data_IF_350182844420
#
_entry.id   IF_350182844420
#
_cell.length_a   1.000
_cell.length_b   1.000
_cell.length_c   1.000
_cell.angle_alpha   90.00
_cell.angle_beta   90.00
_cell.angle_gamma   90.00
#
_symmetry.space_group_name_H-M   'P 1'
#
loop_
_entity.id
_entity.type
_entity.pdbx_description
1 polymer ?
#
# COMPACT_ATOMS: atom_id res chain seq x y z
N UNK A 1 -3.23 11.99 -20.67
CA UNK A 1 -4.23 10.87 -19.96
C UNK A 1 -4.29 10.20 -18.98
N UNK A 2 -2.78 9.24 -18.76
CA UNK A 2 -2.43 9.12 -17.61
C UNK A 2 -2.61 9.73 -16.47
N UNK A 3 -2.16 11.36 -16.78
CA UNK A 3 -1.65 12.43 -15.90
C UNK A 3 -2.71 12.81 -15.23
N UNK A 4 -4.07 12.88 -15.58
CA UNK A 4 -5.04 12.96 -15.08
C UNK A 4 -5.74 12.09 -13.95
N UNK A 5 -5.50 10.93 -13.90
CA UNK A 5 -5.94 9.81 -12.94
C UNK A 5 -4.89 9.76 -11.85
N UNK A 6 -3.31 10.25 -12.25
CA UNK A 6 -2.31 10.19 -11.04
C UNK A 6 -2.96 11.48 -10.75
N UNK A 7 -3.11 12.53 -10.71
CA UNK A 7 -3.70 13.77 -10.30
C UNK A 7 -4.81 13.42 -9.00
N UNK A 8 -5.91 12.69 -9.77
CA UNK A 8 -7.22 12.78 -9.27
C UNK A 8 -6.64 11.85 -7.82
N UNK A 9 -5.73 10.53 -8.04
CA UNK A 9 -5.30 9.94 -6.83
C UNK A 9 -4.60 10.66 -6.20
N UNK A 10 -3.93 11.37 -6.18
CA UNK A 10 -2.53 12.17 -5.11
C UNK A 10 -3.89 13.22 -4.75
N UNK A 11 -4.53 14.22 -5.07
CA UNK A 11 -5.12 14.77 -4.59
C UNK A 11 -6.28 13.89 -3.30
N UNK A 12 -6.90 13.05 -3.73
CA UNK A 12 -7.57 12.21 -2.69
C UNK A 12 -6.91 11.88 -1.89
N UNK A 13 -6.02 11.28 -2.00
CA UNK A 13 -4.88 11.22 -0.87
C UNK A 13 -4.45 12.44 -0.09
N UNK A 14 -3.87 13.84 -0.17
CA UNK A 14 -3.43 14.82 0.13
C UNK A 14 -4.85 14.92 0.93
N UNK A 15 -6.26 15.02 0.23
CA UNK A 15 -7.42 15.20 1.28
C UNK A 15 -7.28 14.50 2.27
N UNK A 16 -6.96 13.00 2.38
CA UNK A 16 -7.24 12.31 3.57
C UNK A 16 -6.19 12.73 4.76
N UNK A 17 -4.82 12.84 3.58
CA UNK A 17 -3.97 13.04 4.56
C UNK A 17 -4.15 14.05 5.60
N UNK A 18 -4.60 15.30 5.08
CA UNK A 18 -4.88 16.78 5.71
C UNK A 18 -5.90 16.44 6.67
N UNK A 19 -6.96 15.69 6.25
CA UNK A 19 -8.56 15.28 7.31
C UNK A 19 -7.79 14.64 8.57
N UNK A 20 -7.34 13.80 8.45
CA UNK A 20 -6.25 13.24 9.59
C UNK A 20 -5.16 12.99 9.63
N UNK A 21 -4.43 13.77 10.47
CA UNK A 21 -2.72 13.75 9.64
C UNK A 21 -2.11 13.19 10.43
N UNK A 22 -2.55 12.66 11.92
CA UNK A 22 -2.23 11.89 12.84
C UNK A 22 -2.21 10.76 12.67
N UNK A 23 -2.99 10.45 11.49
CA UNK A 23 -2.71 8.72 10.46
C UNK A 23 -1.83 8.17 9.53
N UNK A 24 -1.54 9.85 9.15
CA UNK A 24 -0.30 9.80 8.39
C UNK A 24 0.85 9.42 8.64
N UNK A 25 1.67 8.29 8.40
CA UNK A 25 2.71 7.21 8.35
C UNK A 25 3.77 8.09 7.43
N UNK A 26 5.13 8.05 7.53
CA UNK A 26 6.16 8.53 6.97
C UNK A 26 7.03 6.92 6.93
N UNK A 27 7.31 6.85 5.72
CA UNK A 27 8.25 6.11 5.25
C UNK A 27 9.83 6.21 6.28
N UNK A 28 10.05 5.68 6.63
CA UNK A 28 11.80 5.76 7.27
C UNK A 28 12.58 6.65 6.69
N UNK A 29 12.80 5.52 5.66
CA UNK A 29 13.86 6.39 4.61
C UNK A 29 13.68 7.00 3.73
N UNK A 30 12.59 7.27 2.92
CA UNK A 30 12.39 8.32 1.81
C UNK A 30 11.56 9.18 2.16
N UNK A 31 10.82 9.42 3.40
CA UNK A 31 9.85 10.19 3.98
C UNK A 31 8.78 10.29 3.06
N UNK A 32 8.24 8.83 2.00
CA UNK A 32 6.99 8.79 1.61
C UNK A 32 5.75 8.59 3.17
N UNK A 33 5.24 9.28 2.78
CA UNK A 33 3.70 9.06 2.94
C UNK A 33 2.54 7.90 2.98
N UNK A 34 2.15 7.45 3.84
CA UNK A 34 0.80 6.51 3.23
C UNK A 34 0.37 6.39 4.92
N UNK A 35 -1.35 6.06 4.36
CA UNK A 35 -2.35 6.37 5.62
C UNK A 35 -2.55 4.64 5.43
N UNK A 36 -2.31 4.43 6.57
CA UNK A 36 -2.82 2.63 7.34
C UNK A 36 -4.38 2.33 7.11
N UNK A 37 -4.41 1.30 6.34
CA UNK A 37 -6.39 0.54 6.96
C UNK A 37 -5.87 -0.02 7.49
N UNK A 38 -5.42 -0.78 7.83
CA UNK A 38 -5.12 -1.42 9.10
C UNK A 38 -3.98 -1.53 9.81
N UNK A 39 -4.17 -1.82 11.19
CA UNK A 39 -2.88 -1.85 11.90
C UNK A 39 -1.84 -2.81 11.72
N UNK A 40 -0.17 -2.41 11.56
CA UNK A 40 0.54 -3.62 11.30
C UNK A 40 1.17 -4.22 12.75
N UNK A 41 1.60 -5.54 12.99
CA UNK A 41 1.29 -6.66 14.29
C UNK A 41 2.93 -6.36 14.93
N UNK A 42 3.96 -5.15 14.53
CA UNK A 42 4.57 -4.58 15.17
C UNK A 42 4.38 -2.79 16.17
N UNK A 43 2.67 -2.67 16.19
CA UNK A 43 2.54 -1.48 16.63
C UNK A 43 1.60 -1.53 18.17
N UNK A 44 2.71 -2.21 19.33
CA UNK A 44 2.16 -2.45 20.07
C UNK A 44 1.15 -1.37 21.17
N UNK A 45 1.23 -0.15 20.98
CA UNK A 45 0.39 0.85 21.49
C UNK A 45 -1.31 1.00 20.49
N UNK A 46 -1.19 0.81 19.25
CA UNK A 46 -2.32 0.74 18.54
C UNK A 46 -2.88 -0.58 19.02
N UNK A 47 -2.57 -2.16 18.85
CA UNK A 47 -2.47 -3.08 18.69
C UNK A 47 -3.81 -3.20 20.18
N UNK A 48 -2.88 -2.57 21.31
CA UNK A 48 -3.19 -2.61 22.56
C UNK A 48 -5.09 -1.81 22.88
N UNK A 49 -4.85 -0.48 22.04
CA UNK A 49 -5.51 0.26 22.16
C UNK A 49 -6.97 -0.55 21.63
N UNK A 50 -7.01 -1.55 20.53
CA UNK A 50 -7.63 -2.24 19.84
C UNK A 50 -8.13 -3.31 20.43
N UNK A 51 -7.40 -4.01 21.31
CA UNK A 51 -7.74 -5.40 21.94
C UNK A 51 -7.59 -6.35 20.73
N UNK A 52 -6.02 -5.96 19.96
CA UNK A 52 -5.97 -7.02 18.92
C UNK A 52 -4.99 -7.58 19.67
N UNK A 53 -4.20 -8.77 18.73
CA UNK A 53 -2.87 -9.29 19.22
C UNK A 53 -1.97 -9.26 17.92
N UNK A 54 -0.47 -9.52 17.35
CA UNK A 54 0.39 -9.08 16.41
C UNK A 54 -0.57 -10.50 15.61
N UNK A 55 -0.79 -11.33 15.90
CA UNK A 55 -1.13 -12.74 14.73
C UNK A 55 -2.75 -12.57 14.44
N UNK A 56 -3.51 -11.62 14.44
CA UNK A 56 -4.71 -10.70 14.71
C UNK A 56 -4.43 -9.65 13.14
N UNK A 57 -3.28 -9.29 12.97
CA UNK A 57 -2.60 -8.59 11.83
C UNK A 57 -2.36 -9.21 10.49
N UNK A 58 -2.98 -10.16 9.76
CA UNK A 58 -2.78 -10.82 8.85
C UNK A 58 -2.73 -10.36 7.61
N UNK A 59 -3.35 -9.15 7.57
CA UNK A 59 -3.59 -7.98 6.11
C UNK A 59 -2.98 -6.83 6.93
N UNK A 60 -2.27 -5.97 5.81
CA UNK A 60 -1.88 -4.63 6.20
C UNK A 60 -2.03 -3.81 4.99
N UNK A 61 -3.14 -2.81 4.69
CA UNK A 61 -3.10 -2.16 3.29
C UNK A 61 -2.94 -0.97 3.70
N UNK A 62 -2.50 -0.21 2.95
CA UNK A 62 -2.23 1.23 3.31
C UNK A 62 -2.64 2.52 2.05
N UNK A 63 -2.87 3.19 1.62
CA UNK A 63 -3.34 4.27 0.83
C UNK A 63 -1.70 4.60 0.61
N UNK A 64 -0.67 4.88 -0.02
CA UNK A 64 0.39 5.32 0.18
C UNK A 64 0.64 6.40 -0.89
N UNK A 65 1.09 7.61 -1.08
CA UNK A 65 1.29 8.91 -2.14
C UNK A 65 3.14 9.17 -2.02
N UNK A 66 3.16 8.95 -3.58
CA UNK A 66 4.91 8.95 -4.22
C UNK A 66 4.43 8.99 -5.17
N UNK A 67 5.71 10.78 -5.76
CA UNK A 67 6.15 11.24 -6.69
C UNK A 67 4.73 12.09 -7.32
N UNK A 68 3.50 12.62 -6.79
CA UNK A 68 2.81 13.43 -7.01
C UNK A 68 1.34 12.23 -7.79
N UNK A 69 2.01 10.94 -7.35
CA UNK A 69 0.62 9.91 -7.07
C UNK A 69 0.44 9.07 -6.20
N UNK A 70 -1.17 8.56 -6.13
CA UNK A 70 -1.07 7.39 -5.23
C UNK A 70 -1.83 6.13 -5.14
N UNK A 71 -1.09 5.24 -4.58
CA UNK A 71 -1.92 3.50 -4.97
C UNK A 71 -2.41 3.01 -3.20
N UNK A 72 -2.73 2.20 -3.68
CA UNK A 72 -3.23 0.76 -2.61
C UNK A 72 -2.43 0.14 -3.22
N UNK A 73 -1.35 0.31 -1.66
CA UNK A 73 -0.36 -1.03 -1.40
C UNK A 73 -1.51 -2.30 -0.63
N UNK A 74 -1.97 -3.35 -0.96
CA UNK A 74 -2.36 -4.14 -0.31
C UNK A 74 -1.29 -5.14 -0.05
N UNK A 75 -1.70 -5.91 1.42
CA UNK A 75 -0.80 -6.49 1.84
C UNK A 75 -1.19 -7.79 3.12
N UNK A 76 -0.63 -9.11 2.67
CA UNK A 76 -1.29 -10.25 4.05
C UNK A 76 -0.38 -11.17 4.13
N UNK A 77 -0.65 -11.95 4.77
CA UNK A 77 0.66 -13.26 4.63
C UNK A 77 -0.09 -14.08 4.09
N UNK A 78 0.53 -15.39 3.92
CA UNK A 78 0.61 -16.65 3.19
C UNK A 78 -0.95 -16.97 3.53
N UNK A 79 -1.47 -17.64 3.27
CA UNK A 79 -3.11 -18.29 3.40
C UNK A 79 -4.22 -17.16 3.65
N UNK A 80 -3.74 -16.01 3.90
CA UNK A 80 -4.62 -14.99 3.96
C UNK A 80 -5.10 -14.22 2.59
N UNK A 81 -3.80 -14.18 1.77
CA UNK A 81 -4.16 -14.29 0.19
C UNK A 81 -3.70 -14.91 -0.65
N UNK A 82 -4.07 -14.87 -1.92
CA UNK A 82 -3.67 -16.44 -2.79
C UNK A 82 -2.64 -16.60 -3.20
N UNK A 83 -1.99 -17.65 -3.38
CA UNK A 83 -0.56 -18.34 -3.83
C UNK A 83 0.67 -18.04 -2.21
N UNK A 84 1.89 -18.12 -2.94
CA UNK A 84 2.89 -18.00 -2.10
C UNK A 84 3.33 -16.32 -1.69
N UNK A 85 4.65 -16.58 -1.03
CA UNK A 85 5.30 -14.99 -0.75
C UNK A 85 5.49 -14.65 -2.29
N UNK A 86 4.60 -12.70 -2.91
CA UNK A 86 5.38 -12.89 -3.95
C UNK A 86 4.80 -11.38 -4.23
N UNK A 87 5.33 -10.57 -5.00
CA UNK A 87 4.79 -8.85 -5.34
C UNK A 87 3.77 -8.70 -6.90
N UNK A 88 3.22 -8.62 -6.41
CA UNK A 88 2.62 -8.22 -8.12
C UNK A 88 1.42 -6.95 -7.94
N UNK A 89 0.98 -6.77 -9.62
CA UNK A 89 -0.06 -5.97 -9.32
C UNK A 89 -1.14 -6.59 -10.32
N UNK A 90 -2.40 -5.68 -9.63
CA UNK A 90 -3.17 -6.34 -10.46
C UNK A 90 -4.09 -5.05 -10.92
N UNK A 91 -5.43 -5.49 -11.37
CA UNK A 91 -5.81 -4.34 -12.20
C UNK A 91 -6.88 -3.59 -11.18
N UNK A 92 -7.24 -2.63 -11.08
CA UNK A 92 -8.65 -1.89 -10.72
C UNK A 92 -9.84 -2.66 -10.97
N UNK A 93 -10.79 -2.85 -9.60
CA UNK A 93 -12.57 -3.82 -10.52
C UNK A 93 -12.94 -3.03 -11.57
N UNK A 94 -12.63 -1.21 -10.92
CA UNK A 94 -13.91 -0.21 -12.13
C UNK A 94 -12.63 -0.01 -13.73
N UNK A 95 -13.18 -0.72 -14.49
CA UNK A 95 -12.53 -0.55 -15.58
C UNK A 95 -12.32 0.59 -16.44
N UNK A 96 -12.45 1.86 -16.01
CA UNK A 96 -12.64 3.21 -16.17
C UNK A 96 -11.08 3.56 -16.32
N UNK A 97 -10.77 3.47 -14.74
CA UNK A 97 -9.25 3.89 -14.15
C UNK A 97 -8.30 3.17 -14.67
N UNK A 98 -7.41 3.31 -15.49
CA UNK A 98 -6.50 2.67 -16.21
C UNK A 98 -5.24 2.82 -14.80
N UNK A 99 -5.54 1.91 -13.88
CA UNK A 99 -4.29 1.89 -12.70
C UNK A 99 -4.19 0.57 -11.47
N UNK A 100 -3.64 0.33 -11.02
CA UNK A 100 -2.72 -1.14 -10.61
C UNK A 100 -3.45 -0.82 -9.32
N UNK A 101 -3.33 -1.71 -8.63
CA UNK A 101 -3.23 -1.88 -7.26
C UNK A 101 -1.86 -2.46 -6.80
N UNK A 102 -1.30 -2.43 -5.76
CA UNK A 102 0.19 -2.92 -5.40
C UNK A 102 -0.27 -4.03 -4.84
N UNK A 103 0.34 -5.54 -5.00
CA UNK A 103 -0.20 -6.62 -3.71
C UNK A 103 1.55 -7.51 -3.34
N UNK A 104 1.36 -7.37 -2.11
CA UNK A 104 2.47 -8.48 -1.24
C UNK A 104 1.73 -9.08 -0.35
N UNK A 105 2.25 -10.46 -0.83
CA UNK A 105 2.35 -11.57 -0.20
C UNK A 105 3.34 -11.89 0.37
N UNK A 106 3.17 -11.76 2.28
CA UNK A 106 4.54 -11.90 3.36
C UNK A 106 4.50 -13.59 3.46
N UNK A 107 5.22 -14.68 3.92
CA UNK A 107 5.59 -15.61 4.36
C UNK A 107 6.24 -15.54 5.74
N UNK A 108 5.38 -14.47 6.83
CA UNK A 108 5.57 -14.66 7.96
C UNK A 108 3.80 -14.73 8.88
N UNK A 109 4.19 -14.67 10.34
CA UNK A 109 2.97 -14.94 11.15
C UNK A 109 1.86 -13.77 11.14
N UNK A 110 2.21 -12.91 10.77
CA UNK A 110 1.73 -11.38 10.57
C UNK A 110 2.42 -10.14 9.91
N UNK A 111 1.59 -9.13 9.43
CA UNK A 111 2.50 -7.71 8.71
C UNK A 111 3.07 -7.19 9.39
N UNK A 112 4.22 -6.58 9.16
CA UNK A 112 4.48 -5.26 10.26
C UNK A 112 5.58 -4.88 9.24
N UNK A 113 4.84 -3.31 9.88
CA UNK A 113 5.15 -1.98 9.06
C UNK A 113 6.85 -2.18 8.50
N UNK A 114 7.65 -2.75 9.04
CA UNK A 114 9.19 -2.68 8.87
C UNK A 114 9.35 -3.50 7.41
N UNK A 115 8.32 -4.81 7.08
CA UNK A 115 8.70 -5.05 6.11
C UNK A 115 7.57 -4.82 4.99
N UNK A 116 6.57 -4.45 5.62
CA UNK A 116 5.61 -3.42 4.31
C UNK A 116 6.16 -2.03 3.78
N UNK A 117 7.35 -1.32 4.39
CA UNK A 117 8.18 -0.29 3.95
C UNK A 117 9.07 -0.93 3.13
N UNK A 118 9.62 -2.11 3.44
CA UNK A 118 10.36 -2.46 2.70
C UNK A 118 9.89 -2.84 1.01
N UNK A 119 8.64 -3.00 1.10
CA UNK A 119 8.04 -3.41 -0.07
C UNK A 119 7.71 -2.46 -1.19
N UNK A 120 7.45 -1.55 -0.17
CA UNK A 120 7.31 0.32 -0.75
C UNK A 120 8.40 -0.03 -1.21
N UNK A 121 9.85 -0.09 -0.92
CA UNK A 121 10.78 0.03 -2.09
C UNK A 121 11.13 -0.82 -3.16
N UNK A 122 11.01 -1.99 -2.63
CA UNK A 122 10.78 -3.10 -3.69
C UNK A 122 10.33 -3.00 -5.27
N UNK A 123 9.09 -1.97 -5.07
CA UNK A 123 7.76 -1.40 -5.95
C UNK A 123 8.73 -0.30 -6.88
N UNK A 124 9.59 0.78 -5.71
CA UNK A 124 9.96 1.71 -6.58
C UNK A 124 11.29 1.08 -7.43
N UNK A 125 12.28 0.57 -6.69
CA UNK A 125 13.17 -0.44 -7.38
C UNK A 125 12.48 -0.90 -8.36
N UNK A 126 11.73 -1.78 -9.24
CA UNK A 126 11.07 -2.42 -9.80
C UNK A 126 10.06 -1.27 -10.78
N UNK A 127 10.53 0.09 -11.00
CA UNK A 127 10.12 0.86 -10.94
C UNK A 127 8.76 1.87 -11.08
N UNK A 128 8.14 1.57 -9.90
CA UNK A 128 6.74 2.11 -10.00
C UNK A 128 7.12 3.81 -9.61
N UNK A 129 6.10 4.86 -9.38
CA UNK A 129 5.28 4.51 -10.45
C UNK A 129 4.94 4.74 -11.85
N UNK A 130 6.71 5.20 -12.52
CA UNK A 130 6.71 5.25 -14.02
C UNK A 130 6.58 4.30 -14.70
N UNK A 131 6.98 3.45 -14.70
CA UNK A 131 7.51 2.24 -15.23
C UNK A 131 6.04 1.58 -15.65
N UNK A 132 6.26 1.92 -17.69
CA UNK A 132 5.20 1.00 -18.45
C UNK A 132 4.54 0.24 -18.08
N UNK A 133 4.83 -0.83 -17.34
CA UNK A 133 4.23 -2.52 -16.50
C UNK A 133 3.02 -2.07 -15.95
N UNK A 134 3.17 -0.86 -15.03
CA UNK A 134 2.08 -0.30 -14.23
C UNK A 134 1.17 0.35 -14.81
N UNK A 135 1.23 0.69 -16.08
CA UNK A 135 0.07 1.17 -16.71
C UNK A 135 -0.82 -0.02 -17.28
N UNK A 136 -2.04 0.06 -16.25
CA UNK A 136 -2.95 -0.76 -17.38
C UNK A 136 -3.48 -0.19 -18.61
N UNK A 137 -2.91 -0.95 -19.56
CA UNK A 137 -3.65 -0.56 -21.23
C UNK A 137 -4.42 -1.92 -21.29
N UNK A 138 -5.95 -1.69 -21.50
CA UNK A 138 -7.10 -2.09 -22.14
C UNK A 138 -6.86 -2.61 -23.37
N UNK A 139 -6.89 -3.95 -23.68
CA UNK A 139 -6.60 -4.43 -24.99
C UNK A 139 -7.91 -4.17 -25.84
#
# INVERSE_FOLDING_TARGET
>A
MADRFRDKRWRNFRRRADYAPQNVYRHRTHGWEYIPVHPFGDEPEVLARLGLRPEDCRTADAWWGIDGDATLLESGVVGTLPGPARLFAKPMPHADERWVYLVAVFDAPFVTRVEFEAVMVRFVEAGFPDATQFDWRVG
#
